data_IF_359404629739
#
_entry.id   IF_359404629739
#
_cell.length_a   1.000
_cell.length_b   1.000
_cell.length_c   1.000
_cell.angle_alpha   90.00
_cell.angle_beta   90.00
_cell.angle_gamma   90.00
#
_symmetry.space_group_name_H-M   'P 1'
#
loop_
_entity.id
_entity.type
_entity.pdbx_description
1 polymer ?
#
# COMPACT_ATOMS: atom_id res chain seq x y z
N UNK A 1 -13.62 1.78 -25.02
CA UNK A 1 -12.49 1.70 -24.32
C UNK A 1 -11.79 2.91 -24.16
N UNK A 2 -11.69 3.69 -23.02
CA UNK A 2 -10.53 4.53 -22.88
C UNK A 2 -8.92 4.19 -23.12
N UNK A 3 -8.39 5.21 -23.98
CA UNK A 3 -7.20 5.54 -23.97
C UNK A 3 -6.34 4.88 -22.89
N UNK A 4 -4.78 4.82 -22.71
CA UNK A 4 -4.03 4.35 -21.86
C UNK A 4 -3.05 5.90 -20.92
N UNK A 5 -3.27 6.95 -22.16
CA UNK A 5 -3.04 7.89 -21.61
C UNK A 5 -3.99 8.58 -20.48
N UNK A 6 -5.08 8.86 -20.71
CA UNK A 6 -6.38 8.87 -19.67
C UNK A 6 -6.17 8.22 -18.16
N UNK A 7 -5.42 7.39 -18.24
CA UNK A 7 -5.64 6.16 -17.12
C UNK A 7 -4.14 6.25 -16.49
N UNK A 8 -2.96 7.61 -16.87
CA UNK A 8 -2.36 8.07 -16.15
C UNK A 8 -1.42 9.37 -15.67
N UNK A 9 -2.20 10.21 -16.70
CA UNK A 9 -2.21 11.87 -16.41
C UNK A 9 -2.61 12.37 -15.48
N UNK A 10 -3.74 11.77 -14.83
CA UNK A 10 -4.75 12.52 -13.24
C UNK A 10 -4.12 11.83 -11.98
N UNK A 11 -3.33 10.42 -12.29
CA UNK A 11 -2.80 10.34 -11.32
C UNK A 11 -2.57 10.95 -9.67
N UNK A 12 -2.99 11.03 -8.44
CA UNK A 12 -2.89 12.06 -7.37
C UNK A 12 -2.38 11.30 -5.89
N UNK A 13 -3.09 9.80 -6.11
CA UNK A 13 -2.72 9.04 -4.71
C UNK A 13 -2.43 7.69 -5.38
N UNK A 14 -1.29 7.15 -4.64
CA UNK A 14 -1.01 5.74 -4.59
C UNK A 14 -2.05 4.38 -4.87
N UNK A 15 -3.58 5.16 -4.49
CA UNK A 15 -4.41 3.68 -5.29
C UNK A 15 -5.05 4.15 -6.06
N UNK A 16 -5.37 5.22 -7.34
CA UNK A 16 -5.21 5.08 -8.31
C UNK A 16 -3.71 3.96 -9.01
N UNK A 17 -2.51 4.30 -8.56
CA UNK A 17 -1.89 3.79 -9.42
C UNK A 17 -1.72 1.87 -9.24
N UNK A 18 -2.10 1.15 -7.76
CA UNK A 18 -2.15 -0.16 -7.89
C UNK A 18 -3.05 -0.62 -8.56
N UNK A 19 -3.95 -0.46 -8.95
CA UNK A 19 -5.06 -1.14 -9.85
C UNK A 19 -4.63 -0.82 -11.64
N UNK A 20 -3.36 -0.32 -11.74
CA UNK A 20 -3.02 0.02 -13.26
C UNK A 20 -1.83 -0.43 -13.32
N UNK A 21 -1.33 -1.34 -12.79
CA UNK A 21 0.60 -1.76 -12.48
C UNK A 21 0.23 -2.70 -14.01
N UNK A 22 -0.30 -3.93 -14.04
CA UNK A 22 -0.30 -4.40 -15.47
C UNK A 22 -0.46 -3.44 -16.61
N UNK A 23 -1.39 -2.50 -16.31
CA UNK A 23 -1.48 -1.86 -17.60
C UNK A 23 0.27 -0.98 -17.95
N UNK A 24 0.26 -0.68 -16.34
CA UNK A 24 1.64 0.24 -16.94
C UNK A 24 3.21 -0.94 -17.31
N UNK A 25 3.05 -2.24 -16.95
CA UNK A 25 3.93 -3.47 -17.60
C UNK A 25 3.67 -3.13 -19.06
N UNK A 26 2.62 -3.43 -19.65
CA UNK A 26 1.94 -3.76 -21.45
C UNK A 26 2.90 -2.34 -21.52
N UNK A 27 2.27 -0.86 -20.94
CA UNK A 27 2.88 0.25 -21.69
C UNK A 27 4.71 -0.03 -21.61
N UNK A 28 5.25 -0.43 -20.34
CA UNK A 28 6.67 -0.32 -20.69
C UNK A 28 7.22 -1.18 -21.58
N UNK A 29 6.24 -2.58 -22.11
CA UNK A 29 6.45 -3.41 -23.52
C UNK A 29 6.74 -2.88 -24.64
N UNK A 30 5.37 -2.26 -24.41
CA UNK A 30 4.77 -1.42 -25.87
C UNK A 30 5.95 -0.40 -26.25
N UNK A 31 6.57 0.28 -24.93
CA UNK A 31 7.79 1.80 -25.07
C UNK A 31 8.75 0.51 -26.22
N UNK A 32 9.29 -0.12 -25.61
CA UNK A 32 10.28 -1.12 -25.69
C UNK A 32 10.31 -1.53 -27.14
N UNK A 33 9.55 -2.14 -27.22
CA UNK A 33 9.03 -2.89 -28.68
C UNK A 33 9.36 -1.77 -29.77
N UNK A 34 8.42 -0.14 -29.57
CA UNK A 34 8.24 0.50 -30.84
C UNK A 34 9.70 1.40 -30.57
N UNK A 35 10.96 1.05 -29.37
CA UNK A 35 12.14 1.86 -30.05
C UNK A 35 12.01 3.08 -29.00
N UNK A 36 11.13 2.69 -28.04
CA UNK A 36 11.32 3.78 -27.23
C UNK A 36 11.82 3.27 -25.97
N UNK A 37 13.10 3.04 -26.12
CA UNK A 37 14.00 2.43 -24.74
C UNK A 37 14.25 3.69 -23.33
N UNK A 38 14.05 4.65 -23.60
CA UNK A 38 14.18 5.81 -22.50
C UNK A 38 12.94 5.51 -21.51
N UNK A 39 11.76 6.38 -22.58
CA UNK A 39 10.70 6.28 -21.75
C UNK A 39 10.01 4.35 -21.17
N UNK A 40 10.22 3.51 -21.83
CA UNK A 40 10.04 1.88 -21.42
C UNK A 40 10.94 1.49 -20.03
N UNK A 41 12.47 2.23 -19.94
CA UNK A 41 13.07 2.53 -18.84
C UNK A 41 12.23 2.65 -17.69
N UNK A 42 12.06 4.63 -17.71
CA UNK A 42 11.49 5.00 -16.87
C UNK A 42 10.27 4.26 -16.20
N UNK A 43 9.40 4.07 -17.38
CA UNK A 43 7.96 3.36 -16.65
C UNK A 43 8.40 1.73 -16.03
N UNK A 44 9.60 1.20 -16.69
CA UNK A 44 9.74 0.21 -16.11
C UNK A 44 10.55 0.34 -14.18
N UNK A 45 10.94 0.92 -14.15
CA UNK A 45 11.31 1.78 -12.81
C UNK A 45 10.55 2.48 -11.86
N UNK A 46 9.66 2.90 -12.21
CA UNK A 46 8.39 3.27 -11.65
C UNK A 46 7.31 2.29 -11.25
N UNK A 47 7.10 1.21 -12.13
CA UNK A 47 6.91 0.23 -11.93
C UNK A 47 7.31 -0.70 -10.48
N UNK A 48 8.49 -0.83 -10.61
CA UNK A 48 8.70 -1.49 -9.44
C UNK A 48 8.98 -0.44 -8.40
N UNK A 49 9.05 0.76 -8.26
CA UNK A 49 8.81 1.43 -7.31
C UNK A 49 7.23 1.38 -6.70
N UNK A 50 6.38 1.41 -7.59
CA UNK A 50 4.95 1.61 -7.40
C UNK A 50 4.85 -0.56 -6.61
N UNK A 51 5.04 -1.34 -6.75
CA UNK A 51 4.65 -2.71 -6.91
C UNK A 51 6.01 -2.72 -5.19
N UNK A 52 7.15 -2.23 -4.82
CA UNK A 52 7.34 -2.15 -3.89
C UNK A 52 6.53 -1.03 -2.57
N UNK A 53 6.02 -0.08 -2.99
CA UNK A 53 5.12 0.45 -2.16
C UNK A 53 3.87 0.06 -1.85
N UNK A 54 3.25 -0.24 -2.72
CA UNK A 54 2.07 -1.73 -2.58
C UNK A 54 2.37 -2.54 -1.33
N UNK A 55 3.85 -3.68 -1.86
CA UNK A 55 4.04 -4.74 -0.54
C UNK A 55 4.58 -4.10 0.88
N UNK A 56 4.83 -2.47 1.09
CA UNK A 56 5.27 -2.19 1.70
C UNK A 56 3.92 -1.72 3.11
N UNK A 57 3.08 -1.07 2.10
CA UNK A 57 1.61 -0.41 2.55
C UNK A 57 0.89 -1.52 3.24
N UNK A 58 0.79 -3.09 2.38
CA UNK A 58 0.00 -4.34 2.78
C UNK A 58 0.57 -4.90 4.10
N UNK A 59 2.18 -4.51 3.84
CA UNK A 59 2.61 -4.99 5.24
C UNK A 59 2.64 -4.08 6.62
N UNK A 60 2.79 -3.39 6.57
CA UNK A 60 2.44 -1.96 7.39
C UNK A 60 0.84 -2.03 8.01
N UNK A 61 -0.06 -2.07 7.00
CA UNK A 61 -1.53 -2.39 7.18
C UNK A 61 -1.62 -3.52 7.82
N UNK A 62 -1.13 -4.48 7.43
CA UNK A 62 -1.72 -6.16 8.50
C UNK A 62 -0.31 -5.81 9.40
N UNK A 63 0.28 -4.93 10.19
CA UNK A 63 0.94 -5.31 11.68
C UNK A 63 -0.03 -4.16 11.95
N UNK A 64 -0.54 -3.23 11.50
CA UNK A 64 -0.93 -2.03 12.35
C UNK A 64 -2.66 -2.60 13.13
N UNK A 65 -3.02 -3.73 11.70
CA UNK A 65 -4.33 -4.25 12.05
C UNK A 65 -5.19 -4.63 13.56
N UNK A 66 -4.09 -5.01 14.35
CA UNK A 66 -4.04 -5.74 15.88
C UNK A 66 -4.25 -4.40 16.62
N UNK A 67 -3.57 -3.53 16.06
CA UNK A 67 -3.41 -1.78 17.25
C UNK A 67 -5.16 -1.54 17.00
N UNK A 68 -5.33 -1.63 15.73
CA UNK A 68 -6.48 -0.70 15.49
C UNK A 68 -7.80 -1.15 16.18
N UNK A 69 -8.24 -2.60 15.29
CA UNK A 69 -8.65 -3.71 16.35
C UNK A 69 -8.97 -3.02 17.60
N UNK A 70 -8.06 -3.21 18.09
CA UNK A 70 -8.05 -3.00 19.72
C UNK A 70 -8.63 -1.64 20.45
N UNK A 71 -7.94 -0.58 19.65
CA UNK A 71 -8.51 0.56 20.08
C UNK A 71 -10.11 0.59 19.41
N UNK A 72 -10.25 0.35 18.45
CA UNK A 72 -11.70 0.13 17.93
C UNK A 72 -13.09 -0.31 19.26
N UNK A 73 -12.57 -1.31 19.52
CA UNK A 73 -13.13 -2.72 20.65
C UNK A 73 -13.06 -1.81 21.69
N UNK A 74 -12.16 -0.62 22.87
CA UNK A 74 -11.97 0.35 23.31
C UNK A 74 -13.17 1.31 23.36
N UNK A 75 -13.18 1.14 22.51
CA UNK A 75 -14.74 2.34 22.09
C UNK A 75 -15.94 2.11 22.80
N UNK A 76 -16.05 0.81 23.36
CA UNK A 76 -17.61 0.20 23.44
C UNK A 76 -17.42 0.80 24.92
N UNK A 77 -18.42 1.15 25.41
CA UNK A 77 -19.44 1.69 26.57
C UNK A 77 -19.21 0.88 28.07
N UNK A 78 -19.51 -0.67 27.42
CA UNK A 78 -19.65 -1.62 28.33
C UNK A 78 -17.83 -2.10 28.82
N UNK A 79 -16.89 -1.84 28.87
CA UNK A 79 -15.63 -2.12 29.19
C UNK A 79 -14.91 -0.77 30.00
N UNK A 80 -14.25 -1.11 31.41
CA UNK A 80 -13.83 -0.82 32.53
C UNK A 80 -12.69 -0.29 31.42
N UNK A 81 -12.16 1.44 31.82
CA UNK A 81 -11.12 2.41 31.58
C UNK A 81 -9.85 1.40 31.65
N UNK A 82 -9.95 0.59 32.52
CA UNK A 82 -8.76 0.01 32.97
C UNK A 82 -8.38 -1.28 31.96
N UNK A 83 -9.10 -2.09 31.58
CA UNK A 83 -9.32 -2.97 30.78
C UNK A 83 -9.00 -2.26 29.49
N UNK A 84 -9.87 -1.73 28.94
CA UNK A 84 -9.72 -1.06 27.65
C UNK A 84 -8.26 -0.72 27.24
N UNK A 85 -7.49 -0.05 28.63
CA UNK A 85 -5.76 0.70 28.33
C UNK A 85 -5.23 -1.19 28.34
N UNK A 86 -5.55 -1.87 29.01
CA UNK A 86 -4.83 -2.77 29.07
C UNK A 86 -4.52 -3.52 27.64
N UNK A 87 -5.71 -3.91 27.12
CA UNK A 87 -5.79 -4.41 26.05
C UNK A 87 -4.97 -3.52 24.75
N UNK A 88 -4.98 -2.28 24.87
CA UNK A 88 -4.45 -1.30 23.72
C UNK A 88 -2.95 -1.43 24.02
N UNK A 89 -2.52 -1.69 25.27
CA UNK A 89 -1.36 -1.71 25.61
C UNK A 89 -0.92 -3.25 25.10
N UNK A 90 -1.18 -4.40 25.56
CA UNK A 90 -0.82 -5.36 24.68
C UNK A 90 -0.41 -5.82 23.36
N UNK A 91 -1.53 -4.98 22.55
CA UNK A 91 -1.72 -4.91 20.79
C UNK A 91 -0.23 -3.98 20.24
N UNK A 92 -0.19 -3.07 21.04
CA UNK A 92 0.65 -2.08 20.97
C UNK A 92 2.15 -2.83 21.05
N UNK A 93 2.03 -3.81 22.35
CA UNK A 93 3.65 -4.63 22.69
C UNK A 93 3.59 -5.89 21.68
N UNK A 94 2.70 -6.04 21.09
CA UNK A 94 2.76 -7.29 19.76
C UNK A 94 3.25 -7.09 18.15
N UNK A 95 2.85 -5.51 18.44
CA UNK A 95 3.01 -4.50 17.25
C UNK A 95 4.69 -4.39 17.14
N UNK A 96 4.96 -4.03 18.33
CA UNK A 96 6.67 -3.56 18.29
C UNK A 96 7.24 -5.60 18.33
N UNK A 97 6.39 -6.43 18.97
CA UNK A 97 7.43 -7.51 18.98
C UNK A 97 7.32 -7.78 17.17
N UNK A 98 6.57 -7.23 16.44
CA UNK A 98 6.85 -7.73 15.12
C UNK A 98 7.71 -7.12 14.07
N UNK A 99 8.95 -5.99 14.73
CA UNK A 99 9.71 -5.87 14.26
C UNK A 99 9.43 -4.91 13.02
N UNK A 100 10.10 -4.05 12.00
CA UNK A 100 9.71 -3.19 11.04
C UNK A 100 9.49 -3.90 9.77
N UNK A 101 8.88 -3.18 8.77
CA UNK A 101 8.48 -3.86 7.94
C UNK A 101 9.32 -3.33 6.82
N UNK A 102 10.30 -4.38 6.10
CA UNK A 102 11.57 -4.66 5.28
C UNK A 102 10.90 -4.85 3.96
#
# INVERSE_FOLDING_TARGET
MPRAYDLVAGVSSPAEVFPRLEALERMSMTLAFAGHGDAAAETAEFLEEARRFEALTEQRLARLRGVWRAVEMSGRPDVPVAERAARVAAAADEYRAQGPAS
#
